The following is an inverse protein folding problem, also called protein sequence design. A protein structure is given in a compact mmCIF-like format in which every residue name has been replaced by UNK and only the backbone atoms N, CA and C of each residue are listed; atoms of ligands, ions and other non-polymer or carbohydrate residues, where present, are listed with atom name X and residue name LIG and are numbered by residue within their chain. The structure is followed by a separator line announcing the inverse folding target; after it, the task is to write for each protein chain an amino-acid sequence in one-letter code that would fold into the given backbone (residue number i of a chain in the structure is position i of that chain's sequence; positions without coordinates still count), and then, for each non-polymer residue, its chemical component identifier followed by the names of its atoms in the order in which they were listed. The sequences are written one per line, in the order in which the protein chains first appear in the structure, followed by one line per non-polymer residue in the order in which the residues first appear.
data_IF_269526883487
#
_entry.id   IF_269526883487
#
_cell.length_a   1.000
_cell.length_b   1.000
_cell.length_c   1.000
_cell.angle_alpha   90.00
_cell.angle_beta   90.00
_cell.angle_gamma   90.00
#
_symmetry.space_group_name_H-M   'P 1'
#
loop_
_entity.id
_entity.type
_entity.pdbx_description
1 polymer ?
#
# COMPACT_ATOMS: atom_id res chain seq x y z
N UNK A 1 -2.12 7.29 -2.04
CA UNK A 1 -2.11 7.15 -0.48
C UNK A 1 -1.85 5.97 -0.26
N UNK A 2 -1.17 5.88 0.92
CA UNK A 2 -0.93 4.26 1.83
C UNK A 2 -1.35 4.81 3.10
N UNK A 3 -1.99 4.04 4.06
CA UNK A 3 -2.34 4.43 5.55
C UNK A 3 -2.47 3.12 6.44
N UNK A 4 -1.35 2.67 7.24
CA UNK A 4 -1.44 1.61 7.75
C UNK A 4 -1.60 1.63 9.09
N UNK A 5 -2.52 0.73 9.90
CA UNK A 5 -3.11 0.93 11.52
C UNK A 5 -2.32 -0.14 11.56
N UNK A 6 -1.53 -0.02 12.92
CA UNK A 6 -0.97 -1.00 13.69
C UNK A 6 -1.61 -1.41 15.04
N UNK A 7 -1.94 -2.16 15.14
CA UNK A 7 -2.18 -3.30 16.64
C UNK A 7 -1.22 -2.43 17.41
N UNK A 8 -1.98 -2.13 18.60
CA UNK A 8 -1.09 -1.33 19.28
C UNK A 8 -0.68 -1.93 20.71
N UNK A 9 -0.43 -3.70 21.34
CA UNK A 9 -0.55 -4.53 21.58
C UNK A 9 0.74 -5.42 21.03
N UNK A 10 0.45 -5.57 20.01
CA UNK A 10 1.71 -6.66 18.88
C UNK A 10 2.18 -5.83 18.46
N UNK A 11 2.28 -4.59 18.10
CA UNK A 11 3.23 -3.68 16.51
C UNK A 11 2.51 -3.95 14.89
N UNK A 12 1.89 -4.80 15.06
CA UNK A 12 1.78 -5.96 13.66
C UNK A 12 0.53 -4.59 13.51
N UNK A 13 0.85 -4.60 11.36
CA UNK A 13 -0.03 -3.64 10.45
C UNK A 13 -1.39 -4.73 11.00
N UNK A 14 -2.27 -4.28 11.43
CA UNK A 14 -4.12 -4.32 11.42
C UNK A 14 -4.69 -4.20 10.23
N UNK A 15 -4.70 -3.42 9.68
CA UNK A 15 -5.24 -2.25 8.34
C UNK A 15 -4.40 -2.13 7.30
N UNK A 16 -4.53 -2.25 6.27
CA UNK A 16 -3.95 -1.26 4.74
C UNK A 16 -4.72 -0.64 4.44
N UNK A 17 -4.77 0.54 4.40
CA UNK A 17 -5.65 1.24 3.05
C UNK A 17 -4.86 2.05 1.61
N UNK A 18 -4.91 1.78 0.80
CA UNK A 18 -4.32 2.14 -0.25
C UNK A 18 -5.25 2.92 -1.23
N UNK A 19 -5.11 4.04 -1.66
CA UNK A 19 -5.55 5.05 -2.49
C UNK A 19 -4.67 5.19 -3.44
N UNK A 20 -5.26 4.31 -4.91
CA UNK A 20 -4.51 4.79 -6.36
C UNK A 20 -5.73 5.91 -7.14
N UNK A 21 -5.02 6.63 -7.32
CA UNK A 21 -5.91 7.57 -8.20
C UNK A 21 -5.23 7.92 -9.48
N UNK A 22 -5.72 7.60 -10.94
CA UNK A 22 -5.33 7.71 -12.27
C UNK A 22 -5.89 8.40 -12.95
N UNK A 23 -5.33 9.82 -13.99
CA UNK A 23 -6.52 10.91 -15.08
C UNK A 23 -6.69 9.66 -15.81
N UNK A 24 -8.18 10.17 -16.26
CA UNK A 24 -8.20 9.70 -17.43
C UNK A 24 -7.62 10.01 -18.89
N UNK A 25 -7.88 9.55 -20.04
CA UNK A 25 -7.32 9.87 -20.90
C UNK A 25 -8.75 10.84 -21.74
N UNK A 26 -7.93 12.04 -21.99
CA UNK A 26 -9.01 13.09 -23.20
C UNK A 26 -9.36 12.31 -24.34
N UNK A 27 -10.27 12.84 -25.36
CA UNK A 27 -10.62 12.41 -26.66
C UNK A 27 -9.60 12.62 -27.24
N UNK A 28 -8.14 13.17 -27.13
CA UNK A 28 -7.00 12.80 -27.97
C UNK A 28 -6.08 11.85 -27.99
N UNK A 29 -6.16 11.05 -26.46
CA UNK A 29 -6.14 9.98 -25.84
C UNK A 29 -4.66 10.22 -25.08
N UNK A 30 -5.16 11.47 -24.70
CA UNK A 30 -3.54 12.18 -23.96
C UNK A 30 -4.33 12.05 -22.26
N UNK A 31 -3.18 11.54 -21.09
CA UNK A 31 -3.42 12.15 -19.74
C UNK A 31 -3.15 13.30 -19.25
N UNK A 32 -3.28 14.14 -18.56
CA UNK A 32 -2.82 15.01 -18.31
C UNK A 32 -1.41 14.31 -16.73
N UNK A 33 -0.21 15.38 -17.02
CA UNK A 33 0.23 14.98 -16.16
C UNK A 33 0.70 15.35 -14.57
N UNK A 34 1.22 14.58 -13.45
CA UNK A 34 1.03 14.87 -11.91
C UNK A 34 0.15 15.89 -11.50
N UNK A 35 -0.05 16.60 -10.79
CA UNK A 35 -1.39 17.45 -10.33
C UNK A 35 -2.34 17.95 -11.18
N UNK A 36 -1.71 18.19 -12.25
CA UNK A 36 -2.87 18.49 -13.37
C UNK A 36 -3.64 17.39 -13.68
N UNK A 37 -3.39 16.27 -13.88
CA UNK A 37 -4.44 15.44 -13.79
C UNK A 37 -5.23 15.05 -12.98
N UNK A 38 -5.37 15.80 -11.98
CA UNK A 38 -6.44 15.80 -10.92
C UNK A 38 -6.92 17.56 -10.15
N UNK A 39 -6.72 18.45 -11.44
CA UNK A 39 -7.25 19.42 -11.22
C UNK A 39 -8.52 19.53 -11.45
N UNK A 40 -9.34 20.73 -11.02
CA UNK A 40 -10.65 21.15 -11.57
C UNK A 40 -11.04 20.86 -13.38
N UNK A 41 -12.30 20.12 -13.25
CA UNK A 41 -12.67 19.57 -14.52
C UNK A 41 -11.85 18.59 -15.13
N UNK A 42 -10.98 18.13 -14.53
CA UNK A 42 -10.50 16.36 -14.85
C UNK A 42 -11.28 15.38 -14.75
N UNK A 43 -11.44 14.64 -15.23
CA UNK A 43 -11.82 13.07 -14.71
C UNK A 43 -10.71 12.26 -14.74
N UNK A 44 -11.19 11.48 -13.21
CA UNK A 44 -10.29 10.48 -12.58
C UNK A 44 -10.72 9.43 -12.13
N UNK A 45 -10.40 8.56 -11.97
CA UNK A 45 -10.95 7.49 -11.41
C UNK A 45 -10.00 7.45 -10.58
N UNK A 46 -10.48 6.37 -8.91
CA UNK A 46 -10.12 6.16 -7.51
C UNK A 46 -10.35 5.06 -7.13
N UNK A 47 -9.39 4.23 -7.06
CA UNK A 47 -9.33 2.93 -6.52
C UNK A 47 -9.15 3.21 -5.00
N UNK A 48 -9.81 2.36 -4.21
CA UNK A 48 -9.40 1.95 -3.04
C UNK A 48 -9.30 0.90 -2.76
N UNK A 49 -8.29 0.66 -1.88
CA UNK A 49 -7.92 -0.88 -1.39
C UNK A 49 -7.81 -1.03 -0.60
N UNK A 50 -9.26 -1.95 0.53
CA UNK A 50 -8.96 -1.94 1.78
C UNK A 50 -8.67 -3.33 2.11
N UNK A 51 -7.14 -3.65 3.18
CA UNK A 51 -7.07 -4.74 3.44
C UNK A 51 -7.08 -5.20 5.40
N UNK A 52 -8.00 -5.92 5.52
CA UNK A 52 -7.51 -6.44 6.91
C UNK A 52 -7.00 -7.42 7.01
N UNK A 53 -5.76 -7.37 7.78
CA UNK A 53 -4.70 -8.22 8.17
C UNK A 53 -4.99 -9.33 9.26
N UNK A 54 -4.80 -10.36 9.03
CA UNK A 54 -5.03 -11.40 9.77
C UNK A 54 -3.38 -12.24 10.04
N UNK A 55 -3.04 -12.15 11.31
CA UNK A 55 -1.42 -13.05 11.69
C UNK A 55 -1.79 -13.93 12.51
N UNK A 56 -1.13 -14.81 12.35
CA UNK A 56 -0.72 -16.25 12.97
C UNK A 56 0.25 -16.11 13.46
N UNK A 57 0.43 -16.84 14.63
CA UNK A 57 1.96 -17.30 15.24
C UNK A 57 2.17 -18.17 14.49
N UNK A 58 3.46 -18.21 14.02
CA UNK A 58 4.44 -18.84 13.55
C UNK A 58 5.20 -19.66 14.36
N UNK A 59 5.07 -21.09 14.47
CA UNK A 59 6.33 -21.53 15.67
C UNK A 59 7.55 -21.10 15.04
N UNK A 60 8.43 -21.34 16.24
CA UNK A 60 9.65 -20.41 16.39
C UNK A 60 10.62 -21.42 15.20
N UNK A 61 10.74 -21.00 14.24
CA UNK A 61 12.35 -21.54 13.71
C UNK A 61 13.01 -21.30 14.32
N UNK A 62 14.42 -22.71 14.39
CA UNK A 62 15.45 -22.01 14.52
C UNK A 62 16.21 -21.54 13.41
N UNK A 63 16.67 -20.02 13.47
CA UNK A 63 17.36 -19.66 11.56
C UNK A 63 18.62 -20.46 11.50
N UNK A 64 19.08 -20.69 10.71
CA UNK A 64 20.01 -21.72 10.27
C UNK A 64 21.23 -21.35 10.73
N UNK A 65 22.69 -21.33 11.39
CA UNK A 65 23.54 -20.83 11.84
C UNK A 65 24.65 -19.78 10.57
N UNK A 66 24.55 -20.08 9.56
CA UNK A 66 24.76 -19.37 8.00
C UNK A 66 24.18 -18.35 8.12
N UNK A 67 23.17 -17.94 8.45
CA UNK A 67 22.00 -16.95 8.15
C UNK A 67 22.24 -16.20 9.18
N UNK A 68 22.49 -16.42 10.78
CA UNK A 68 22.73 -16.17 11.83
C UNK A 68 23.32 -14.70 11.51
N UNK A 69 24.89 -15.06 10.86
CA UNK A 69 25.82 -14.31 10.73
C UNK A 69 25.62 -12.79 9.74
N UNK A 70 24.61 -12.99 8.93
CA UNK A 70 23.83 -11.41 8.25
C UNK A 70 22.98 -10.83 8.96
N UNK A 71 22.46 -11.00 10.46
CA UNK A 71 21.71 -10.71 11.20
C UNK A 71 22.25 -8.85 12.29
N UNK A 72 23.70 -9.46 12.00
CA UNK A 72 24.58 -8.33 12.99
C UNK A 72 25.25 -7.28 12.40
#
# INVERSE_FOLDING_TARGET
MLDVELDHETGLAKKLELLVMTGMKNEQGRTAKGDAAFGDGTEHVVFRYNYNLEHAEVDKFEIPKAAQKMLR
#
